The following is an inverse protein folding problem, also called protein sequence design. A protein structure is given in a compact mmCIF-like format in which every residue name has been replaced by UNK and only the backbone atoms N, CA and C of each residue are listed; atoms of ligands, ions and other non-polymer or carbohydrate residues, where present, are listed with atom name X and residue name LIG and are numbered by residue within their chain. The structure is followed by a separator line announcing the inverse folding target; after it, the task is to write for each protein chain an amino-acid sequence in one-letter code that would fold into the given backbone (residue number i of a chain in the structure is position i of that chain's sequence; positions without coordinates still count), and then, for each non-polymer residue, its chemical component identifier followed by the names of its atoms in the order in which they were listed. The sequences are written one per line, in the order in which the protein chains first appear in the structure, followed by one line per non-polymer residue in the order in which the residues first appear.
data_IF_011082894576
#
_entry.id   IF_011082894576
#
_cell.length_a   1.000
_cell.length_b   1.000
_cell.length_c   1.000
_cell.angle_alpha   90.00
_cell.angle_beta   90.00
_cell.angle_gamma   90.00
#
_symmetry.space_group_name_H-M   'P 1'
#
loop_
_entity.id
_entity.type
_entity.pdbx_description
1 polymer ?
#
# COMPACT_ATOMS: atom_id res chain seq x y z
N UNK A 1 12.19 -51.82 -16.00
CA UNK A 1 11.24 -50.93 -16.61
C UNK A 1 10.39 -50.02 -15.52
N UNK A 2 10.02 -50.10 -14.39
CA UNK A 2 9.52 -50.15 -13.83
C UNK A 2 9.90 -48.32 -12.62
N UNK A 3 11.58 -48.44 -12.63
CA UNK A 3 12.19 -47.31 -12.06
C UNK A 3 12.30 -46.95 -13.17
N UNK A 4 12.21 -46.53 -14.42
CA UNK A 4 12.48 -45.97 -15.35
C UNK A 4 10.93 -44.87 -15.54
N UNK A 5 9.98 -45.43 -15.13
CA UNK A 5 8.21 -44.97 -15.62
C UNK A 5 8.05 -43.82 -14.57
N UNK A 6 8.68 -44.08 -13.01
CA UNK A 6 8.86 -43.61 -11.75
C UNK A 6 9.80 -42.32 -11.96
N UNK A 7 10.93 -42.49 -12.83
CA UNK A 7 11.50 -41.33 -12.92
C UNK A 7 11.26 -40.56 -13.99
N UNK A 8 10.48 -40.97 -14.85
CA UNK A 8 9.52 -39.61 -15.52
C UNK A 8 8.76 -39.12 -14.98
N UNK A 9 8.03 -39.73 -13.83
CA UNK A 9 6.67 -38.86 -12.89
C UNK A 9 7.39 -38.02 -11.98
N UNK A 10 8.63 -38.31 -11.54
CA UNK A 10 9.51 -37.45 -10.93
C UNK A 10 9.99 -35.64 -11.66
N UNK A 11 9.75 -35.83 -13.25
CA UNK A 11 10.15 -34.88 -14.25
C UNK A 11 8.74 -34.42 -14.37
N UNK A 12 7.58 -34.75 -13.11
CA UNK A 12 6.35 -33.45 -12.95
C UNK A 12 6.87 -31.84 -12.73
N UNK A 13 7.18 -31.78 -13.93
CA UNK A 13 7.10 -30.25 -14.41
C UNK A 13 7.86 -29.23 -12.69
N UNK A 14 9.25 -29.07 -13.36
CA UNK A 14 10.05 -28.11 -12.72
C UNK A 14 9.40 -26.90 -13.80
N UNK A 15 8.74 -26.47 -13.38
CA UNK A 15 7.66 -25.23 -13.98
C UNK A 15 8.74 -24.08 -14.33
N UNK A 16 8.66 -24.33 -15.45
CA UNK A 16 9.85 -23.13 -15.85
C UNK A 16 9.22 -21.81 -15.29
N UNK A 17 10.42 -21.46 -14.22
CA UNK A 17 10.01 -20.09 -13.46
C UNK A 17 9.49 -18.99 -14.60
N UNK A 18 8.32 -18.21 -14.35
CA UNK A 18 7.81 -17.45 -15.33
C UNK A 18 8.70 -16.72 -15.29
N UNK A 19 9.09 -15.68 -16.69
CA UNK A 19 9.78 -14.91 -17.42
C UNK A 19 9.34 -13.67 -17.45
N UNK A 20 9.67 -12.33 -17.24
CA UNK A 20 9.22 -11.09 -18.34
C UNK A 20 7.59 -10.84 -17.93
N UNK A 21 7.11 -10.48 -18.78
CA UNK A 21 5.68 -10.27 -18.79
C UNK A 21 4.79 -11.33 -17.89
N UNK A 22 4.80 -12.42 -17.58
CA UNK A 22 4.03 -13.76 -16.75
C UNK A 22 4.40 -12.94 -15.34
N UNK A 23 5.84 -13.14 -15.35
CA UNK A 23 6.24 -13.07 -13.96
C UNK A 23 5.95 -11.61 -13.20
N UNK A 24 5.77 -10.42 -13.88
CA UNK A 24 5.14 -9.32 -13.44
C UNK A 24 3.87 -9.02 -12.98
N UNK A 25 3.58 -9.65 -13.66
CA UNK A 25 1.85 -10.34 -13.80
C UNK A 25 1.34 -11.06 -12.49
N UNK A 26 1.79 -11.56 -12.25
CA UNK A 26 1.64 -12.89 -11.03
C UNK A 26 2.14 -11.73 -10.10
N UNK A 27 3.49 -11.11 -9.89
CA UNK A 27 3.33 -9.85 -8.77
C UNK A 27 2.45 -8.95 -8.49
N UNK A 28 1.89 -8.37 -9.88
CA UNK A 28 0.84 -7.51 -9.89
C UNK A 28 -0.26 -7.96 -9.23
N UNK A 29 -0.82 -9.14 -9.64
CA UNK A 29 -1.85 -9.64 -9.23
C UNK A 29 -1.83 -10.14 -7.51
N UNK A 30 -0.67 -10.76 -7.51
CA UNK A 30 -0.65 -10.70 -5.56
C UNK A 30 -0.83 -9.37 -4.59
N UNK A 31 -0.13 -8.46 -5.36
CA UNK A 31 -0.17 -7.13 -4.78
C UNK A 31 -1.96 -6.78 -4.79
N UNK A 32 -2.29 -6.46 -6.21
CA UNK A 32 -3.84 -6.60 -6.00
C UNK A 32 -4.77 -7.11 -4.92
N UNK A 33 -4.66 -8.08 -5.23
CA UNK A 33 -5.36 -9.12 -3.95
C UNK A 33 -5.06 -8.65 -2.74
N UNK A 34 -3.89 -8.70 -2.51
CA UNK A 34 -3.50 -8.36 -1.16
C UNK A 34 -3.96 -6.72 -0.65
N UNK A 35 -3.74 -6.24 -1.65
CA UNK A 35 -4.24 -4.83 -0.44
C UNK A 35 -5.66 -4.30 -1.19
N UNK A 36 -6.15 -5.05 -2.08
CA UNK A 36 -7.64 -4.66 -2.26
C UNK A 36 -8.30 -5.40 -1.24
N UNK A 37 -7.70 -6.44 -0.88
CA UNK A 37 -8.85 -7.14 0.54
C UNK A 37 -8.41 -6.56 1.70
N UNK A 38 -7.15 -6.13 2.41
CA UNK A 38 -6.80 -5.47 3.50
C UNK A 38 -7.11 -3.99 3.54
N UNK A 39 -7.41 -3.64 1.78
CA UNK A 39 -8.14 -2.22 2.65
C UNK A 39 -9.68 -2.07 2.85
N UNK A 40 -10.24 -3.29 1.66
CA UNK A 40 -11.50 -3.84 1.55
C UNK A 40 -11.96 -3.87 2.93
N UNK A 41 -11.43 -5.32 3.81
CA UNK A 41 -11.84 -5.01 5.10
C UNK A 41 -11.41 -3.72 6.16
N UNK A 42 -10.97 -2.87 5.89
CA UNK A 42 -11.07 -1.97 6.88
C UNK A 42 -11.72 -0.61 6.38
N UNK A 43 -12.95 -1.04 5.71
CA UNK A 43 -13.44 0.14 5.14
C UNK A 43 -14.67 0.45 6.36
N UNK A 44 -14.97 -0.39 7.28
CA UNK A 44 -15.65 0.05 8.31
C UNK A 44 -14.97 1.09 9.53
N UNK A 45 -13.85 0.59 9.68
CA UNK A 45 -13.01 1.47 10.05
C UNK A 45 -12.58 3.19 9.43
N UNK A 46 -12.64 2.82 7.88
CA UNK A 46 -12.72 3.93 7.03
C UNK A 46 -13.89 4.94 7.27
N UNK A 47 -14.96 4.61 6.94
CA UNK A 47 -16.44 5.04 7.54
C UNK A 47 -16.54 5.45 8.59
N UNK A 48 -15.58 5.06 9.63
CA UNK A 48 -16.41 5.76 11.45
C UNK A 48 -15.01 6.48 11.39
N UNK A 49 -14.22 6.65 10.78
CA UNK A 49 -13.05 7.64 11.03
C UNK A 49 -13.20 9.09 10.26
N UNK A 50 -14.00 8.67 8.77
CA UNK A 50 -14.17 9.49 8.13
C UNK A 50 -15.62 10.76 8.65
N UNK A 51 -16.78 9.70 8.96
CA UNK A 51 -17.83 10.44 10.25
C UNK A 51 -17.28 11.30 11.27
N UNK A 52 -16.04 11.04 12.13
CA UNK A 52 -15.61 11.73 13.28
C UNK A 52 -14.48 12.60 13.08
N UNK A 53 -14.58 12.60 11.46
CA UNK A 53 -13.78 13.85 10.88
C UNK A 53 -14.42 15.06 10.27
N UNK A 54 -15.75 14.59 9.59
CA UNK A 54 -16.93 15.54 9.02
C UNK A 54 -17.67 16.30 9.86
N UNK A 55 -17.98 15.23 11.05
CA UNK A 55 -19.30 15.60 12.28
C UNK A 55 -18.75 14.77 13.71
N UNK A 56 -17.62 15.94 14.21
CA UNK A 56 -16.92 15.98 14.99
C UNK A 56 -17.78 15.85 16.43
N UNK A 57 -19.16 16.66 16.38
CA UNK A 57 -20.12 16.75 17.08
C UNK A 57 -21.16 15.85 17.46
N UNK A 58 -21.53 14.97 16.84
CA UNK A 58 -22.16 13.74 16.80
C UNK A 58 -21.36 12.49 16.82
N UNK A 59 -20.30 12.46 16.26
CA UNK A 59 -19.46 11.10 16.36
C UNK A 59 -18.00 11.88 17.08
N UNK A 60 -18.50 12.13 18.73
CA UNK A 60 -17.40 12.42 19.57
C UNK A 60 -17.25 11.38 20.43
N UNK A 61 -17.50 9.74 20.57
CA UNK A 61 -16.99 8.87 21.43
C UNK A 61 -16.00 8.35 21.05
N UNK A 62 -14.88 8.42 20.48
CA UNK A 62 -14.08 7.68 20.38
C UNK A 62 -14.27 6.68 19.31
N UNK A 63 -13.46 6.14 18.62
CA UNK A 63 -13.32 5.09 17.38
C UNK A 63 -14.72 4.04 17.66
N UNK A 64 -14.48 3.44 18.80
CA UNK A 64 -15.77 2.48 19.21
C UNK A 64 -17.03 2.97 19.69
N UNK A 65 -17.04 3.67 19.74
CA UNK A 65 -18.47 4.66 20.70
C UNK A 65 -18.94 5.18 19.01
N UNK A 66 -18.15 6.07 17.91
CA UNK A 66 -18.49 6.89 17.07
C UNK A 66 -18.88 5.81 16.07
N UNK A 67 -18.28 3.78 16.12
CA UNK A 67 -18.63 2.69 15.48
C UNK A 67 -20.38 2.32 15.85
N UNK A 68 -20.52 2.39 16.74
CA UNK A 68 -21.97 1.76 17.61
C UNK A 68 -22.85 3.23 17.31
N UNK A 69 -22.54 4.68 16.90
CA UNK A 69 -23.37 5.78 17.18
C UNK A 69 -23.72 5.53 15.45
N UNK A 70 -22.99 4.99 14.48
CA UNK A 70 -23.11 4.98 12.90
C UNK A 70 -24.01 3.74 12.64
N UNK A 71 -24.09 2.47 13.65
CA UNK A 71 -24.70 1.54 13.09
C UNK A 71 -26.19 1.79 13.93
N UNK A 72 -26.44 2.73 14.58
CA UNK A 72 -27.76 3.28 15.46
C UNK A 72 -28.35 3.96 14.61
N UNK A 73 -27.40 5.14 14.28
CA UNK A 73 -28.12 6.22 13.47
C UNK A 73 -27.93 5.92 11.78
N UNK A 74 -27.48 5.27 10.93
CA UNK A 74 -27.13 5.02 9.81
C UNK A 74 -27.30 3.60 9.49
N UNK A 75 -28.19 2.91 10.64
CA UNK A 75 -27.28 1.20 10.05
C UNK A 75 -26.48 0.37 9.82
N UNK A 76 -26.11 -0.86 9.97
CA UNK A 76 -24.89 -1.77 9.64
C UNK A 76 -24.25 -1.59 8.35
N UNK A 77 -25.09 -1.34 7.15
CA UNK A 77 -24.60 -1.16 6.30
C UNK A 77 -24.18 0.57 5.47
N UNK A 78 -24.25 1.00 6.43
CA UNK A 78 -23.72 2.44 5.82
C UNK A 78 -21.80 2.27 6.34
N UNK A 79 -21.32 1.01 7.23
CA UNK A 79 -20.03 0.97 7.16
C UNK A 79 -19.41 0.40 6.40
N UNK A 80 -20.43 -0.22 5.05
CA UNK A 80 -19.85 -0.36 3.80
C UNK A 80 -19.82 0.68 3.20
N UNK A 81 -20.31 2.05 3.24
CA UNK A 81 -20.20 3.07 1.94
C UNK A 81 -18.72 3.08 1.81
N UNK A 82 -18.99 3.17 -0.20
CA UNK A 82 -17.68 3.49 -0.53
C UNK A 82 -16.88 1.87 -0.76
N UNK A 83 -17.38 1.01 -0.43
CA UNK A 83 -16.39 -0.10 -0.41
C UNK A 83 -16.05 -0.56 -1.71
N UNK A 84 -17.03 -0.41 -2.92
CA UNK A 84 -16.54 -0.67 -4.27
C UNK A 84 -15.30 0.12 -4.77
N UNK A 85 -15.60 1.30 -4.59
CA UNK A 85 -14.20 2.24 -4.63
C UNK A 85 -13.10 1.96 -4.22
N UNK A 86 -13.07 1.80 -2.44
CA UNK A 86 -11.79 1.29 -1.83
C UNK A 86 -11.35 -0.32 -2.49
N UNK A 87 -12.09 -1.20 -2.70
CA UNK A 87 -11.86 -2.36 -2.56
C UNK A 87 -11.26 -2.27 -4.57
N UNK A 88 -11.20 -2.04 -5.38
CA UNK A 88 -11.20 -1.66 -6.67
C UNK A 88 -10.04 -0.56 -6.81
N UNK A 89 -9.80 0.44 -5.90
CA UNK A 89 -8.55 1.44 -6.03
C UNK A 89 -7.80 0.90 -5.87
N UNK A 90 -7.57 0.18 -4.53
CA UNK A 90 -6.14 -0.57 -3.61
C UNK A 90 -5.90 -1.77 -4.89
N UNK A 91 -7.02 -2.27 -5.00
CA UNK A 91 -6.60 -3.86 -6.23
C UNK A 91 -5.94 -2.95 -7.10
N UNK A 92 -6.04 -2.15 -7.81
CA UNK A 92 -5.40 -1.26 -9.14
C UNK A 92 -3.96 -1.17 -8.44
N UNK A 93 -4.23 -0.14 -7.37
CA UNK A 93 -3.35 0.31 -6.67
C UNK A 93 -1.90 -1.02 -6.27
N UNK A 94 -2.35 -1.78 -5.74
CA UNK A 94 -1.55 -3.07 -5.26
C UNK A 94 -0.92 -3.47 -6.47
N UNK A 95 -1.42 -3.61 -7.89
CA UNK A 95 -1.01 -4.03 -8.83
C UNK A 95 -0.02 -3.63 -9.71
N UNK A 96 -0.16 -2.25 -9.72
CA UNK A 96 1.20 -1.46 -10.08
C UNK A 96 1.97 -1.02 -8.91
N UNK A 97 1.68 -0.94 -7.97
CA UNK A 97 2.48 -0.62 -6.99
C UNK A 97 3.89 -2.28 -6.67
N UNK A 98 3.09 -3.35 -6.86
CA UNK A 98 4.11 -4.39 -6.29
C UNK A 98 4.44 -5.06 -7.37
N UNK A 99 3.63 -5.07 -8.46
CA UNK A 99 4.14 -5.32 -10.09
C UNK A 99 5.09 -4.62 -10.43
N UNK A 100 4.83 -3.05 -10.26
CA UNK A 100 5.73 -2.26 -10.79
C UNK A 100 7.13 -2.40 -10.11
N UNK A 101 7.08 -2.30 -9.04
CA UNK A 101 7.95 -2.81 -7.91
C UNK A 101 9.41 -3.70 -8.26
N UNK A 102 8.87 -4.48 -8.87
CA UNK A 102 9.50 -5.55 -8.98
C UNK A 102 10.39 -5.34 -10.99
N UNK A 103 9.55 -4.96 -11.63
CA UNK A 103 9.83 -4.58 -12.76
C UNK A 103 10.72 -3.84 -12.81
N UNK A 104 10.42 -2.51 -12.46
CA UNK A 104 11.72 -1.19 -11.99
C UNK A 104 12.93 -1.31 -11.00
N UNK A 105 12.74 -2.83 -10.04
CA UNK A 105 13.77 -3.11 -9.53
C UNK A 105 15.01 -3.64 -11.00
N UNK A 106 14.02 -5.12 -11.57
CA UNK A 106 14.95 -5.41 -12.69
C UNK A 106 15.23 -4.33 -13.53
N UNK A 107 14.47 -3.20 -14.10
CA UNK A 107 14.93 -2.21 -15.09
C UNK A 107 16.58 -1.40 -14.92
N UNK A 108 16.02 -1.39 -13.41
CA UNK A 108 17.04 -0.31 -13.00
C UNK A 108 18.41 -1.36 -12.68
N UNK A 109 18.12 -2.45 -12.07
CA UNK A 109 19.78 -3.94 -12.33
C UNK A 109 20.40 -3.97 -13.73
N UNK A 110 19.32 -4.42 -14.68
CA UNK A 110 19.61 -4.13 -15.86
C UNK A 110 20.30 -3.30 -16.42
N UNK A 111 20.50 -2.13 -16.09
CA UNK A 111 20.62 -0.82 -16.55
C UNK A 111 22.23 -0.31 -16.05
N UNK A 112 22.36 -0.56 -14.65
CA UNK A 112 23.19 0.04 -13.66
C UNK A 112 24.05 -1.33 -13.36
N UNK A 113 23.85 -2.41 -14.19
CA UNK A 113 24.71 -3.64 -13.55
C UNK A 113 24.48 -4.28 -12.05
N UNK A 114 24.52 -5.48 -12.29
CA UNK A 114 24.45 -5.89 -10.73
C UNK A 114 25.59 -6.05 -9.20
N UNK A 115 26.68 -5.82 -9.80
CA UNK A 115 27.38 -5.25 -8.64
C UNK A 115 27.25 -3.79 -8.33
N UNK A 116 26.71 -2.69 -9.39
CA UNK A 116 26.74 -1.23 -8.75
C UNK A 116 25.21 -1.09 -8.43
N UNK A 117 24.21 -2.37 -8.33
CA UNK A 117 22.93 -2.53 -7.63
C UNK A 117 22.99 -2.56 -6.43
N UNK A 118 24.15 -4.18 -6.06
CA UNK A 118 24.45 -4.34 -4.82
C UNK A 118 24.80 -3.43 -4.30
N UNK A 119 26.03 -2.60 -4.42
CA UNK A 119 26.19 -1.58 -3.92
C UNK A 119 25.58 -0.39 -3.57
N UNK A 120 24.50 0.24 -4.26
CA UNK A 120 23.33 1.00 -4.46
C UNK A 120 22.02 0.76 -3.56
N UNK A 121 22.26 -0.62 -3.30
CA UNK A 121 20.34 -1.44 -2.99
C UNK A 121 19.71 -0.57 -2.62
N UNK A 122 19.55 0.41 -1.65
CA UNK A 122 18.53 1.39 -0.99
C UNK A 122 18.57 2.44 -2.04
N UNK A 123 19.09 2.55 -2.93
CA UNK A 123 18.89 3.76 -4.56
C UNK A 123 18.16 2.88 -5.23
N UNK A 124 18.10 1.59 -5.77
CA UNK A 124 17.57 0.96 -6.11
C UNK A 124 16.18 0.53 -5.35
N UNK A 125 15.70 0.21 -4.37
CA UNK A 125 14.58 0.03 -3.93
C UNK A 125 14.05 1.47 -3.55
N UNK A 126 14.51 2.77 -3.82
CA UNK A 126 13.41 3.99 -3.36
C UNK A 126 13.22 4.20 -4.43
N UNK A 127 13.84 4.13 -5.84
CA UNK A 127 13.78 4.72 -7.64
C UNK A 127 12.34 4.04 -7.51
N UNK A 128 12.95 2.31 -7.81
CA UNK A 128 11.77 1.29 -8.23
C UNK A 128 10.30 1.77 -7.48
N UNK A 129 10.41 1.83 -6.24
CA UNK A 129 9.18 1.45 -5.26
C UNK A 129 8.31 3.12 -5.54
N UNK A 130 9.15 3.77 -5.71
CA UNK A 130 8.57 5.52 -5.91
C UNK A 130 7.98 5.39 -7.39
N UNK A 131 8.87 5.43 -8.26
CA UNK A 131 8.09 5.16 -9.51
C UNK A 131 6.51 4.20 -9.73
N UNK A 132 6.81 3.11 -9.15
CA UNK A 132 6.06 1.74 -9.16
C UNK A 132 4.72 2.55 -8.08
N UNK A 133 4.79 3.81 -7.17
CA UNK A 133 3.84 4.25 -6.52
C UNK A 133 2.97 5.09 -7.40
N UNK A 134 3.86 6.67 -7.90
CA UNK A 134 3.65 7.45 -8.75
C UNK A 134 2.51 6.79 -9.93
N UNK A 135 3.05 5.83 -10.79
CA UNK A 135 1.62 5.20 -11.62
C UNK A 135 0.59 4.43 -10.81
N UNK A 136 0.62 4.15 -9.50
CA UNK A 136 0.05 3.16 -9.03
C UNK A 136 -0.93 4.50 -8.33
N UNK A 137 -0.86 6.06 -8.13
CA UNK A 137 -1.51 6.55 -7.50
C UNK A 137 -2.31 7.18 -9.35
N UNK A 138 -1.84 7.28 -10.13
CA UNK A 138 -2.67 7.82 -11.23
C UNK A 138 -4.06 7.24 -10.80
N UNK A 139 -3.83 5.98 -11.12
CA UNK A 139 -4.61 4.67 -10.94
C UNK A 139 -5.48 4.95 -9.69
N UNK A 140 -5.32 5.10 -8.67
CA UNK A 140 -6.24 4.98 -7.62
C UNK A 140 -6.56 5.97 -7.36
N UNK A 141 -6.30 7.67 -7.71
CA UNK A 141 -6.87 8.36 -7.43
C UNK A 141 -8.51 8.63 -8.16
N UNK A 142 -8.73 8.27 -9.34
CA UNK A 142 -10.11 8.10 -9.32
C UNK A 142 -10.98 8.03 -8.60
N UNK A 143 -10.42 6.96 -7.94
CA UNK A 143 -11.95 5.74 -7.07
C UNK A 143 -11.64 6.47 -5.62
N UNK A 144 -10.21 7.17 -5.05
CA UNK A 144 -10.14 7.40 -3.98
C UNK A 144 -11.05 9.05 -4.05
N UNK A 145 -11.25 9.37 -5.03
CA UNK A 145 -12.20 10.71 -5.31
C UNK A 145 -13.54 10.46 -5.41
N UNK A 146 -14.17 9.38 -5.85
CA UNK A 146 -15.58 8.03 -6.06
C UNK A 146 -15.73 7.93 -4.76
N UNK A 147 -14.98 7.56 -4.01
CA UNK A 147 -14.86 6.96 -1.83
C UNK A 147 -15.29 8.18 -1.16
N UNK A 148 -14.55 9.12 -1.44
CA UNK A 148 -14.51 10.40 -1.00
C UNK A 148 -15.89 11.26 -0.98
N UNK A 149 -16.68 11.29 -2.18
CA UNK A 149 -18.20 11.87 -2.45
C UNK A 149 -19.19 10.82 -1.57
N UNK A 150 -18.83 9.40 -2.00
CA UNK A 150 -19.65 8.31 -1.51
C UNK A 150 -19.88 8.03 -0.59
N UNK A 151 -18.58 8.53 0.82
CA UNK A 151 -18.63 8.66 2.17
C UNK A 151 -19.44 10.08 2.60
N UNK A 152 -18.63 11.21 1.84
CA UNK A 152 -18.82 12.24 2.41
C UNK A 152 -20.66 12.66 2.52
N UNK A 153 -21.03 12.27 1.45
CA UNK A 153 -22.01 12.78 0.59
C UNK A 153 -23.03 11.47 0.54
N UNK A 154 -23.98 11.48 1.68
CA UNK A 154 -24.92 10.24 1.76
C UNK A 154 -25.68 10.57 0.39
N UNK A 155 -26.30 11.30 0.02
CA UNK A 155 -27.38 11.58 -1.62
C UNK A 155 -26.04 12.11 -2.55
N UNK A 156 -25.09 11.90 -2.39
CA UNK A 156 -24.38 11.88 -4.10
C UNK A 156 -24.67 10.78 -4.91
N UNK A 157 -24.41 9.42 -4.65
CA UNK A 157 -24.73 8.01 -5.46
C UNK A 157 -24.89 6.79 -4.53
N UNK A 158 -24.97 5.32 -4.86
CA UNK A 158 -25.46 4.17 -4.76
C UNK A 158 -24.57 3.61 -4.57
N UNK A 159 -23.53 3.92 -5.04
CA UNK A 159 -22.07 2.98 -5.58
C UNK A 159 -21.13 3.30 -6.43
N UNK A 160 -19.69 2.77 -6.68
CA UNK A 160 -18.85 2.73 -7.14
C UNK A 160 -19.50 3.25 -8.75
N UNK A 161 -20.30 2.69 -9.50
CA UNK A 161 -20.73 2.82 -11.24
C UNK A 161 -21.24 4.18 -11.24
N UNK A 162 -22.19 4.48 -10.24
CA UNK A 162 -23.25 5.48 -10.17
C UNK A 162 -22.30 6.60 -9.97
N UNK A 163 -21.56 6.65 -8.51
CA UNK A 163 -20.79 7.42 -8.26
C UNK A 163 -19.60 7.75 -9.14
N UNK A 164 -18.84 7.12 -10.01
CA UNK A 164 -17.73 7.56 -10.59
C UNK A 164 -18.26 8.29 -12.35
N UNK A 165 -19.58 7.69 -12.23
CA UNK A 165 -20.23 7.84 -13.52
C UNK A 165 -20.72 9.93 -13.41
N UNK A 166 -21.04 9.66 -12.55
CA UNK A 166 -21.67 11.00 -11.40
C UNK A 166 -20.50 12.28 -11.65
N UNK A 167 -19.32 11.72 -11.10
CA UNK A 167 -18.40 12.86 -11.05
C UNK A 167 -17.72 12.79 -12.75
N UNK A 168 -17.69 11.96 -13.70
CA UNK A 168 -17.42 11.94 -14.67
C UNK A 168 -18.28 12.99 -15.52
N UNK A 169 -19.29 12.64 -15.69
CA UNK A 169 -20.62 14.19 -16.20
C UNK A 169 -20.82 15.32 -15.93
N UNK A 170 -20.89 15.57 -14.19
CA UNK A 170 -21.02 16.67 -13.75
C UNK A 170 -20.02 17.29 -13.35
N UNK A 171 -18.53 16.81 -13.24
CA UNK A 171 -17.38 17.56 -12.55
C UNK A 171 -16.31 17.23 -13.60
N UNK A 172 -16.09 16.38 -14.62
CA UNK A 172 -15.33 16.11 -15.67
C UNK A 172 -13.61 15.48 -15.15
N UNK A 173 -13.02 14.49 -15.87
CA UNK A 173 -12.26 13.72 -15.38
C UNK A 173 -11.09 14.81 -14.95
N UNK A 174 -10.44 16.05 -15.28
CA UNK A 174 -9.41 16.61 -14.62
C UNK A 174 -9.62 17.24 -13.15
N UNK A 175 -10.85 17.84 -12.91
CA UNK A 175 -11.43 18.15 -11.87
C UNK A 175 -11.92 17.94 -10.58
N UNK A 176 -13.12 16.56 -11.53
CA UNK A 176 -13.50 15.71 -10.58
C UNK A 176 -12.36 14.48 -10.21
N UNK A 177 -11.54 13.77 -10.36
CA UNK A 177 -11.00 12.55 -10.39
C UNK A 177 -9.23 13.54 -10.17
N UNK A 178 -9.03 14.28 -10.60
CA UNK A 178 -7.49 14.74 -10.09
C UNK A 178 -6.87 15.69 -9.46
N UNK A 179 -8.00 16.96 -8.78
CA UNK A 179 -8.06 17.89 -7.75
C UNK A 179 -7.23 17.54 -6.37
N UNK A 180 -7.35 16.58 -6.12
CA UNK A 180 -6.84 15.49 -4.70
C UNK A 180 -5.46 14.83 -5.54
N UNK A 181 -4.88 14.55 -6.97
CA UNK A 181 -3.60 13.99 -6.76
C UNK A 181 -2.41 14.25 -6.59
N UNK A 182 -2.09 15.47 -6.42
CA UNK A 182 -1.38 16.23 -5.58
C UNK A 182 -0.87 15.74 -3.99
N UNK A 183 -1.84 16.11 -3.50
CA UNK A 183 -2.10 15.70 -1.84
C UNK A 183 -1.95 13.46 -1.63
N UNK A 184 -2.20 13.44 -2.87
CA UNK A 184 -2.27 11.73 -2.98
C UNK A 184 -0.78 11.57 -3.29
N UNK A 185 0.05 12.16 -3.90
CA UNK A 185 1.27 11.40 -4.55
C UNK A 185 2.23 12.03 -3.09
N UNK A 186 2.05 13.22 -2.57
CA UNK A 186 2.88 14.03 -1.82
C UNK A 186 2.50 12.64 0.17
N UNK A 187 1.99 11.94 -0.06
CA UNK A 187 1.45 11.25 0.93
C UNK A 187 1.45 9.79 0.66
N UNK A 188 1.45 9.10 -0.54
CA UNK A 188 1.77 7.93 -0.82
C UNK A 188 3.11 7.41 -0.89
N UNK A 189 3.88 8.17 -2.01
CA UNK A 189 5.32 8.10 -2.36
C UNK A 189 6.18 7.72 -1.06
N UNK A 190 6.03 8.66 -0.37
CA UNK A 190 7.09 8.77 1.00
C UNK A 190 6.77 7.32 2.04
N UNK A 191 5.37 7.62 1.68
CA UNK A 191 4.98 6.41 2.40
C UNK A 191 5.42 4.37 1.96
N UNK A 192 5.38 4.62 0.69
CA UNK A 192 6.08 3.48 0.23
C UNK A 192 6.75 3.06 -0.20
N UNK A 193 7.90 4.21 -0.36
CA UNK A 193 9.33 4.18 -0.07
C UNK A 193 9.99 3.42 1.12
N UNK A 194 9.36 3.98 2.17
CA UNK A 194 9.87 3.85 3.56
C UNK A 194 9.56 2.21 3.64
N UNK A 195 8.33 2.01 3.60
CA UNK A 195 7.47 0.77 3.84
C UNK A 195 8.29 -0.33 2.67
N UNK A 196 8.82 -0.23 2.04
CA UNK A 196 9.78 -1.71 0.38
C UNK A 196 10.94 -1.33 0.56
N UNK A 197 11.19 -0.56 1.39
CA UNK A 197 12.72 -0.07 1.49
C UNK A 197 13.38 -0.89 3.17
N UNK A 198 12.80 -0.32 4.28
CA UNK A 198 12.42 -0.84 5.47
C UNK A 198 12.05 -2.30 5.51
N UNK A 199 11.27 -2.82 4.70
CA UNK A 199 10.68 -4.38 4.13
C UNK A 199 11.31 -4.93 3.80
N UNK A 200 12.68 -4.65 3.08
CA UNK A 200 13.62 -5.45 2.64
C UNK A 200 14.52 -5.54 3.21
N UNK A 201 15.02 -4.61 4.16
CA UNK A 201 16.13 -4.64 5.20
C UNK A 201 15.69 -5.10 6.25
N UNK A 202 14.61 -5.38 6.82
CA UNK A 202 13.84 -6.18 7.89
C UNK A 202 13.85 -7.83 7.15
N UNK A 203 13.38 -7.96 6.21
CA UNK A 203 13.48 -9.36 6.11
C UNK A 203 14.83 -10.10 5.49
N UNK A 204 16.19 -9.17 5.22
CA UNK A 204 17.14 -9.70 4.69
C UNK A 204 18.02 -10.09 6.85
N UNK A 205 17.45 -9.36 7.40
CA UNK A 205 18.17 -9.13 8.57
C UNK A 205 17.48 -10.35 9.77
N UNK A 206 16.11 -10.26 9.23
CA UNK A 206 15.84 -11.64 9.98
C UNK A 206 15.75 -13.17 8.98
N UNK A 207 16.33 -13.03 7.81
CA UNK A 207 16.40 -14.33 7.16
C UNK A 207 18.04 -14.60 7.50
N UNK A 208 18.74 -13.78 7.47
CA UNK A 208 20.17 -13.74 8.10
C UNK A 208 20.15 -14.41 9.78
N UNK A 209 19.29 -14.00 10.60
CA UNK A 209 19.23 -14.87 11.81
C UNK A 209 18.99 -15.73 12.03
N UNK A 210 18.20 -16.04 10.80
CA UNK A 210 17.57 -17.79 11.26
C UNK A 210 18.28 -18.63 10.69
N UNK A 211 19.50 -18.35 9.92
CA UNK A 211 20.35 -19.10 9.72
C UNK A 211 20.66 -20.28 8.43
N UNK A 212 19.11 -20.39 8.03
CA UNK A 212 19.09 -22.00 6.79
C UNK A 212 19.01 -20.81 5.34
N UNK A 213 19.50 -22.00 4.67
CA UNK A 213 19.71 -21.67 2.98
C UNK A 213 17.98 -21.29 2.87
N UNK A 214 17.76 -20.43 2.28
CA UNK A 214 16.54 -19.77 1.33
C UNK A 214 15.35 -20.70 1.08
N UNK A 215 16.12 -21.42 0.75
CA UNK A 215 14.93 -23.05 0.25
C UNK A 215 14.73 -24.21 1.20
N UNK A 216 15.13 -23.96 2.52
CA UNK A 216 15.20 -25.14 3.61
C UNK A 216 14.39 -24.53 4.41
N UNK A 217 13.67 -22.98 4.23
CA UNK A 217 12.65 -22.48 5.42
C UNK A 217 11.41 -23.04 5.43
N UNK A 218 10.22 -23.76 6.53
CA UNK A 218 9.48 -23.84 6.68
C UNK A 218 8.56 -23.01 5.56
N UNK A 219 7.41 -23.32 5.26
CA UNK A 219 6.22 -22.00 4.46
C UNK A 219 6.23 -20.90 5.67
N UNK A 220 5.79 -21.90 6.59
CA UNK A 220 4.98 -20.45 8.14
C UNK A 220 6.20 -20.03 8.51
N UNK A 221 7.47 -20.27 8.29
CA UNK A 221 8.55 -19.67 8.99
C UNK A 221 8.96 -18.28 7.45
N UNK A 222 8.67 -18.41 6.51
CA UNK A 222 8.67 -17.53 5.48
C UNK A 222 6.89 -16.62 5.77
N UNK A 223 6.38 -17.58 5.86
CA UNK A 223 5.02 -16.27 6.28
C UNK A 223 5.42 -15.32 7.40
N UNK A 224 5.95 -16.17 8.75
CA UNK A 224 6.66 -14.86 9.75
C UNK A 224 7.38 -14.46 9.34
N UNK A 225 8.52 -14.26 8.32
CA UNK A 225 9.11 -13.44 8.02
C UNK A 225 8.77 -12.09 7.63
N UNK A 226 7.49 -12.40 6.38
CA UNK A 226 6.61 -11.47 5.91
C UNK A 226 5.80 -10.58 6.53
N UNK A 227 5.20 -11.54 7.98
CA UNK A 227 4.39 -10.79 8.83
C UNK A 227 5.22 -9.45 9.70
N UNK A 228 6.36 -10.00 10.27
CA UNK A 228 7.11 -9.57 10.89
C UNK A 228 7.94 -8.08 10.40
N UNK A 229 8.81 -8.56 9.44
CA UNK A 229 9.26 -7.69 8.51
C UNK A 229 8.19 -6.47 8.17
N UNK A 230 6.96 -6.78 7.67
CA UNK A 230 5.89 -6.06 7.39
C UNK A 230 5.23 -4.98 8.40
N UNK A 231 5.47 -5.45 9.60
CA UNK A 231 5.17 -4.59 10.65
C UNK A 231 5.95 -3.96 10.98
N UNK A 232 7.48 -4.28 10.89
CA UNK A 232 8.41 -3.09 11.49
C UNK A 232 8.29 -2.03 10.19
N UNK A 233 8.60 -2.39 8.83
CA UNK A 233 8.16 -1.44 7.60
C UNK A 233 7.36 -0.35 8.09
N UNK A 234 5.84 -1.21 8.34
CA UNK A 234 4.53 -0.05 8.63
C UNK A 234 5.19 1.04 9.86
N UNK A 235 5.39 0.32 10.74
CA UNK A 235 6.03 1.09 12.26
C UNK A 235 6.72 2.15 11.34
N UNK A 236 7.98 1.81 10.77
CA UNK A 236 9.02 2.85 10.06
C UNK A 236 8.55 3.68 9.04
N UNK A 237 7.42 3.08 8.30
CA UNK A 237 6.67 3.80 7.27
C UNK A 237 5.83 5.00 7.77
N UNK A 238 5.20 4.68 9.28
CA UNK A 238 4.57 5.53 9.78
C UNK A 238 5.32 7.08 10.18
N UNK A 239 6.48 6.73 10.55
CA UNK A 239 7.23 7.06 11.46
C UNK A 239 7.65 8.17 10.63
N UNK A 240 8.27 8.07 8.96
CA UNK A 240 8.99 8.48 8.13
C UNK A 240 7.93 9.61 7.61
N UNK A 241 6.91 8.84 7.01
CA UNK A 241 5.83 9.87 6.49
C UNK A 241 4.89 10.42 7.41
N UNK A 242 5.24 10.85 8.58
CA UNK A 242 4.52 11.61 8.99
C UNK A 242 4.53 13.14 9.48
N UNK A 243 5.42 13.81 8.99
CA UNK A 243 5.25 15.11 8.81
C UNK A 243 4.58 15.42 7.40
N UNK A 244 4.39 14.79 6.39
CA UNK A 244 3.58 15.01 5.04
C UNK A 244 1.92 14.84 5.68
N UNK A 245 2.01 13.54 6.47
CA UNK A 245 0.28 13.17 6.49
C UNK A 245 -0.24 14.38 7.41
N UNK A 246 0.22 15.11 8.42
CA UNK A 246 0.04 16.15 9.29
C UNK A 246 -0.17 17.17 8.41
N UNK A 247 1.09 17.53 7.44
CA UNK A 247 0.98 18.91 6.56
C UNK A 247 -0.52 18.68 6.01
N UNK A 248 -0.49 17.75 5.18
CA UNK A 248 -1.93 17.57 4.00
C UNK A 248 -3.16 17.50 4.78
N UNK A 249 -3.22 16.55 5.86
CA UNK A 249 -4.74 16.94 6.14
C UNK A 249 -5.05 18.01 6.93
N UNK A 250 -3.96 18.62 7.62
CA UNK A 250 -4.26 21.08 7.89
C UNK A 250 -4.07 21.52 6.55
N UNK A 251 -3.95 21.44 5.67
CA UNK A 251 -4.13 21.85 4.52
C UNK A 251 -5.15 21.93 3.95
N UNK A 252 -5.87 20.76 3.78
CA UNK A 252 -7.17 20.26 3.40
C UNK A 252 -8.85 20.89 4.20
N UNK A 253 -8.22 20.83 5.42
CA UNK A 253 -9.20 21.95 6.59
C UNK A 253 -9.10 23.10 6.21
N UNK A 254 -8.19 24.08 6.19
CA UNK A 254 -7.85 25.16 5.82
C UNK A 254 -8.22 25.41 4.10
N UNK A 255 -8.91 26.83 4.23
CA UNK A 255 -9.26 27.45 3.11
C UNK A 255 -7.93 28.82 3.19
N UNK A 256 -7.20 28.82 1.95
CA UNK A 256 -6.24 29.56 1.66
C UNK A 256 -5.98 29.91 0.28
N UNK A 257 -5.28 31.11 0.22
CA UNK A 257 -4.83 31.85 -1.45
C UNK A 257 -3.43 31.12 -1.75
N UNK A 258 -3.52 31.35 -2.71
CA UNK A 258 -1.40 31.07 -2.89
C UNK A 258 -1.34 29.47 -3.22
N UNK A 259 -0.08 28.87 -3.56
CA UNK A 259 0.71 27.92 -3.89
C UNK A 259 0.26 26.60 -3.19
N UNK A 260 0.38 25.40 -3.13
CA UNK A 260 0.06 24.74 -1.98
C UNK A 260 1.67 24.34 -1.30
N UNK A 261 2.72 24.49 -2.25
CA UNK A 261 3.88 24.10 -1.66
C UNK A 261 4.16 25.56 -0.64
N UNK A 262 4.29 26.69 -0.62
CA UNK A 262 4.35 27.88 0.20
C UNK A 262 2.65 28.10 1.64
N UNK A 263 2.21 27.28 1.38
CA UNK A 263 1.07 26.94 2.53
C UNK A 263 1.53 26.07 3.48
N UNK A 264 1.98 24.41 2.87
CA UNK A 264 2.73 23.48 3.21
C UNK A 264 3.83 24.30 4.18
N UNK A 265 4.60 24.93 4.11
CA UNK A 265 5.90 25.72 4.34
C UNK A 265 5.54 26.42 5.71
N UNK A 266 3.93 27.38 4.91
CA UNK A 266 3.86 28.14 6.26
C UNK A 266 3.34 27.22 7.24
N UNK A 267 1.90 26.29 6.86
CA UNK A 267 2.01 25.14 7.82
C UNK A 267 3.02 24.12 8.95
N UNK A 268 3.83 24.39 8.27
CA UNK A 268 5.46 23.39 9.12
C UNK A 268 5.92 24.23 9.99
N UNK A 269 6.25 25.64 9.95
CA UNK A 269 6.59 26.44 10.63
C UNK A 269 5.71 26.65 11.96
N UNK A 270 4.26 26.87 11.20
CA UNK A 270 3.77 27.18 12.83
C UNK A 270 4.06 26.01 13.38
N UNK A 271 3.37 24.62 12.83
CA UNK A 271 3.29 23.28 14.06
C UNK A 271 4.37 23.35 14.64
N UNK A 272 5.47 23.46 14.47
CA UNK A 272 7.33 22.88 14.69
C UNK A 272 6.73 21.61 14.84
N UNK A 273 8.22 20.80 14.89
CA UNK A 273 8.44 19.59 15.03
C UNK A 273 7.89 18.95 15.40
N UNK A 274 7.45 19.29 16.84
CA UNK A 274 6.34 18.57 17.62
C UNK A 274 4.70 18.32 17.20
N UNK A 275 4.73 19.23 16.41
CA UNK A 275 3.62 19.30 15.61
C UNK A 275 3.24 18.33 14.49
N UNK A 276 4.44 18.35 13.99
CA UNK A 276 4.26 17.24 12.75
C UNK A 276 4.27 16.02 13.07
N UNK A 277 4.21 15.20 14.12
CA UNK A 277 4.06 14.38 14.52
C UNK A 277 2.76 13.83 15.08
N UNK A 278 2.13 14.98 15.41
CA UNK A 278 0.58 14.60 16.05
C UNK A 278 -0.34 13.77 15.04
N UNK A 279 -0.89 12.89 16.17
CA UNK A 279 -1.65 11.23 15.81
C UNK A 279 -0.65 10.24 15.46
N UNK A 280 0.67 10.03 15.71
CA UNK A 280 1.80 9.43 15.32
C UNK A 280 1.50 8.21 15.80
N UNK A 281 1.09 7.74 17.01
CA UNK A 281 0.71 6.74 18.02
C UNK A 281 -0.44 5.76 17.37
N UNK A 282 -1.49 6.57 17.13
CA UNK A 282 -2.85 5.76 16.25
C UNK A 282 -2.06 5.26 14.87
N UNK A 283 -1.84 6.21 14.08
CA UNK A 283 -1.24 5.69 12.86
C UNK A 283 0.09 4.69 13.11
N UNK A 284 1.11 4.07 14.06
CA UNK A 284 1.77 3.52 13.92
C UNK A 284 0.69 2.19 14.60
N UNK A 285 -0.12 2.27 15.09
CA UNK A 285 -0.38 0.64 15.32
C UNK A 285 -1.44 0.49 13.95
N UNK A 286 -2.30 1.60 13.58
CA UNK A 286 -2.89 1.27 12.37
C UNK A 286 -2.32 0.42 10.93
N UNK A 287 -1.33 1.43 10.90
CA UNK A 287 -0.36 1.31 9.94
C UNK A 287 0.52 -0.08 9.74
N UNK A 288 0.79 -0.63 10.47
CA UNK A 288 1.67 -1.47 10.89
C UNK A 288 0.95 -2.90 10.78
N UNK A 289 -0.27 -2.86 11.58
CA UNK A 289 -1.22 -3.72 11.30
C UNK A 289 -1.31 -4.46 9.88
N UNK A 290 -1.78 -2.63 8.90
CA UNK A 290 -2.04 -2.98 7.76
C UNK A 290 -1.23 -3.45 6.82
N UNK A 291 0.39 -3.19 6.64
CA UNK A 291 1.33 -3.34 6.24
C UNK A 291 1.67 -5.00 6.69
N UNK A 292 2.00 -5.14 7.68
CA UNK A 292 1.86 -6.31 8.05
C UNK A 292 0.88 -7.44 7.33
N UNK A 293 -0.04 -7.30 7.58
CA UNK A 293 -1.27 -7.85 6.97
C UNK A 293 -1.00 -8.37 5.28
N UNK A 294 -0.65 -6.91 4.54
CA UNK A 294 -0.74 -6.68 3.01
C UNK A 294 0.59 -7.22 2.75
N UNK A 295 1.97 -7.54 3.41
CA UNK A 295 3.28 -7.96 2.78
C UNK A 295 2.66 -9.79 3.42
N UNK A 296 2.55 -10.58 4.37
CA UNK A 296 1.79 -11.56 4.74
C UNK A 296 1.31 -12.22 3.51
N UNK A 297 -0.66 -11.33 3.04
CA UNK A 297 -0.80 -11.86 1.91
C UNK A 297 -0.48 -11.70 0.70
N UNK A 298 0.55 -11.06 0.88
CA UNK A 298 1.40 -10.98 -0.67
C UNK A 298 2.36 -11.92 -0.59
N UNK A 299 3.05 -12.16 0.01
CA UNK A 299 4.24 -13.42 0.05
C UNK A 299 3.39 -14.50 0.00
N UNK A 300 2.13 -15.16 0.26
CA UNK A 300 1.88 -16.31 0.50
C UNK A 300 1.05 -16.26 -0.87
N UNK A 301 0.39 -15.45 -1.54
CA UNK A 301 -0.25 -15.19 -2.77
C UNK A 301 0.87 -15.46 -4.01
N UNK A 302 1.97 -14.40 -3.39
CA UNK A 302 3.19 -15.20 -4.74
C UNK A 302 3.56 -16.41 -4.98
N UNK A 303 3.57 -17.35 -3.71
CA UNK A 303 3.83 -18.51 -3.55
C UNK A 303 2.87 -19.75 -4.46
N UNK A 304 1.91 -19.15 -3.86
CA UNK A 304 0.36 -19.30 -4.73
C UNK A 304 0.50 -19.57 -6.69
N UNK A 305 0.81 -18.46 -6.51
CA UNK A 305 0.87 -18.04 -8.27
C UNK A 305 2.21 -18.74 -8.85
N UNK A 306 3.49 -18.97 -7.90
CA UNK A 306 4.82 -19.53 -8.71
C UNK A 306 4.91 -18.48 -8.77
N UNK A 307 5.10 -17.18 -8.68
CA UNK A 307 5.98 -16.07 -8.98
C UNK A 307 7.78 -15.89 -8.32
N UNK A 308 7.65 -17.13 -7.52
CA UNK A 308 9.31 -16.88 -6.99
C UNK A 308 9.49 -15.15 -5.47
N UNK A 309 10.66 -15.81 -5.26
CA UNK A 309 11.29 -15.24 -4.31
C UNK A 309 11.31 -13.95 -5.31
N UNK A 310 11.06 -12.67 -5.27
CA UNK A 310 11.19 -11.25 -6.28
C UNK A 310 12.57 -10.71 -6.53
N UNK A 311 12.77 -9.80 -7.24
CA UNK A 311 13.91 -9.33 -7.95
C UNK A 311 14.84 -8.92 -6.49
N UNK A 312 15.75 -10.07 -6.01
CA UNK A 312 16.49 -10.17 -4.58
C UNK A 312 17.94 -9.06 -4.76
N UNK A 313 18.34 -8.24 -4.51
CA UNK A 313 19.30 -7.46 -4.21
C UNK A 313 20.24 -7.72 -2.77
N UNK A 314 20.60 -9.04 -2.59
CA UNK A 314 21.70 -9.42 -1.57
C UNK A 314 23.14 -9.34 -2.06
N UNK A 315 23.80 -8.64 -0.69
CA UNK A 315 25.39 -8.88 -0.78
C UNK A 315 25.67 -10.16 -0.64
N UNK A 316 26.52 -10.91 -1.44
CA UNK A 316 26.92 -12.17 -0.84
C UNK A 316 27.87 -12.17 0.02
N UNK A 317 27.70 -13.06 0.93
CA UNK A 317 27.90 -13.39 2.34
C UNK A 317 29.12 -13.31 2.54
N UNK A 318 30.35 -11.60 2.83
CA UNK A 318 31.93 -12.18 2.84
C UNK A 318 31.77 -13.04 3.84
N UNK A 319 32.68 -13.99 3.28
CA UNK A 319 32.98 -15.32 4.10
C UNK A 319 34.59 -15.08 4.60
#
# INVERSE_FOLDING_TARGET
MAAAYQTQTQKQQAAVAPTGVSLYARFALAGAISCGTTHGSLTPVDVVKTRMQLDSVTYNKGMMGSFKQVIRNEGAGALMTGFGPTFIGYFLQGAFKFGGYEFWKKTIIDQIGEERAIENRIGVYMVASGVAEFIADIALCPLEATRIRLVSQPTFAKGLVSGFNRIWTEEGVARGFYSGFTPIVFKQVPYTVAKFVVFERASESIMKQLGGDHDSLSERTLTGVHLASGLIAGFAAAVISQPADTLLSKINKTKGDGPVMTRLAGLAKELGFRGLFLGLGPRIVMVGALTSLQFGIYGELRRVFGAGEGVIIMKKADN
#
